data_IF_572829539672
#
_entry.id   IF_572829539672
#
_cell.length_a   1.000
_cell.length_b   1.000
_cell.length_c   1.000
_cell.angle_alpha   90.00
_cell.angle_beta   90.00
_cell.angle_gamma   90.00
#
_symmetry.space_group_name_H-M   'P 1'
#
loop_
_entity.id
_entity.type
_entity.pdbx_description
1 polymer ?
#
# COMPACT_ATOMS: atom_id res chain seq x y z
N UNK A 1 -7.59 -1.37 3.33
CA UNK A 1 -6.90 -2.63 3.32
C UNK A 1 -6.74 -2.72 4.93
N UNK A 2 -6.45 -4.31 5.63
CA UNK A 2 -6.32 -4.36 6.94
C UNK A 2 -4.82 -3.39 7.46
N UNK A 3 -4.06 -3.46 6.46
CA UNK A 3 -2.76 -2.71 7.40
C UNK A 3 -3.02 -1.13 7.07
N UNK A 4 -3.75 -0.38 6.04
CA UNK A 4 -4.04 1.36 6.40
C UNK A 4 -5.09 1.42 7.81
N UNK A 5 -5.95 0.67 7.98
CA UNK A 5 -7.10 0.20 9.00
C UNK A 5 -5.93 0.09 10.42
N UNK A 6 -4.89 -0.87 10.64
CA UNK A 6 -4.18 -0.65 11.73
C UNK A 6 -3.20 0.54 11.67
N UNK A 7 -2.43 0.72 10.62
CA UNK A 7 -1.73 2.06 10.70
C UNK A 7 -2.83 3.54 11.79
N UNK A 8 -3.92 3.20 11.34
CA UNK A 8 -4.61 4.50 11.40
C UNK A 8 -5.09 4.27 12.94
N UNK A 9 -5.23 3.18 13.26
CA UNK A 9 -5.75 3.05 15.13
C UNK A 9 -4.42 2.96 15.67
N UNK A 10 -3.24 2.42 14.91
CA UNK A 10 -1.61 2.69 15.81
C UNK A 10 -1.86 4.57 15.61
N UNK A 11 -1.59 5.08 14.73
CA UNK A 11 -1.47 6.89 14.72
C UNK A 11 -2.36 7.32 15.76
N UNK A 12 -3.32 7.00 15.79
CA UNK A 12 -4.59 7.53 16.94
C UNK A 12 -4.33 7.32 18.12
N UNK A 13 -3.36 5.91 18.89
CA UNK A 13 -3.22 5.50 19.68
C UNK A 13 -2.16 6.41 20.86
N UNK A 14 -2.59 6.58 22.31
CA UNK A 14 -1.59 7.12 22.96
C UNK A 14 -0.53 6.72 22.73
N UNK A 15 0.81 7.30 22.60
CA UNK A 15 2.25 6.45 22.45
C UNK A 15 2.56 5.96 21.34
N UNK A 16 1.46 6.23 20.19
CA UNK A 16 1.45 5.15 18.77
C UNK A 16 1.34 4.14 19.03
N UNK A 17 1.33 3.47 20.22
CA UNK A 17 1.03 1.91 20.45
C UNK A 17 -0.13 1.39 21.03
N UNK A 18 -0.38 -0.02 20.61
CA UNK A 18 -1.55 -1.01 21.20
C UNK A 18 -1.35 -2.11 21.45
N UNK A 19 -1.87 -3.08 22.30
CA UNK A 19 -2.52 -4.33 22.37
C UNK A 19 -2.66 -4.64 21.13
N UNK A 20 -2.74 -6.12 20.80
CA UNK A 20 -3.83 -6.89 20.05
C UNK A 20 -4.98 -6.87 20.35
N UNK A 21 -5.14 -7.09 21.62
CA UNK A 21 -6.71 -6.79 22.31
C UNK A 21 -7.29 -5.20 21.72
N UNK A 22 -6.48 -4.05 21.91
CA UNK A 22 -7.13 -2.73 22.16
C UNK A 22 -7.29 -2.52 20.60
N UNK A 23 -6.20 -3.16 19.28
CA UNK A 23 -6.34 -3.11 18.04
C UNK A 23 -7.73 -3.91 17.40
N UNK A 24 -8.41 -5.12 18.52
CA UNK A 24 -9.57 -5.91 18.15
C UNK A 24 -10.91 -4.94 18.97
N UNK A 25 -10.42 -3.94 19.75
CA UNK A 25 -12.00 -3.44 19.74
C UNK A 25 -11.94 -2.11 19.08
N UNK A 26 -11.00 -1.85 18.62
CA UNK A 26 -10.50 -0.92 17.97
C UNK A 26 -11.43 -0.73 16.40
N UNK A 27 -11.24 -2.13 15.99
CA UNK A 27 -11.05 -2.48 14.53
C UNK A 27 -12.36 -3.03 14.12
N UNK A 28 -12.56 -3.94 15.07
CA UNK A 28 -13.68 -5.19 14.93
C UNK A 28 -14.91 -4.44 14.57
N UNK A 29 -15.56 -4.95 13.81
CA UNK A 29 -17.01 -4.66 13.54
C UNK A 29 -17.81 -5.42 14.33
N UNK A 30 -19.04 -4.57 14.76
CA UNK A 30 -19.83 -5.09 15.41
C UNK A 30 -20.25 -6.14 15.50
N UNK A 31 -20.97 -7.14 16.70
CA UNK A 31 -20.68 -8.29 16.96
C UNK A 31 -21.20 -9.37 16.27
N UNK A 32 -20.14 -9.99 15.41
CA UNK A 32 -20.82 -10.10 14.25
C UNK A 32 -20.37 -12.08 14.01
N UNK A 33 -20.76 -13.04 13.60
CA UNK A 33 -20.41 -14.17 13.46
C UNK A 33 -18.67 -14.61 13.19
N UNK A 34 -18.41 -13.63 12.46
CA UNK A 34 -16.81 -13.69 11.64
C UNK A 34 -15.78 -12.76 12.63
N UNK A 35 -15.59 -12.98 13.46
CA UNK A 35 -14.81 -12.28 15.08
C UNK A 35 -13.55 -12.89 14.64
N UNK A 36 -13.14 -14.22 14.73
CA UNK A 36 -12.51 -14.81 14.81
C UNK A 36 -11.50 -14.86 13.34
N UNK A 37 -12.10 -14.77 12.17
CA UNK A 37 -11.58 -14.74 10.65
C UNK A 37 -11.32 -13.32 10.92
N UNK A 38 -11.71 -12.53 10.75
CA UNK A 38 -11.23 -11.19 11.28
C UNK A 38 -9.86 -10.93 12.11
N UNK A 39 -10.02 -11.49 13.50
CA UNK A 39 -8.80 -11.65 14.45
C UNK A 39 -7.73 -12.01 13.49
N UNK A 40 -7.75 -13.41 12.77
CA UNK A 40 -7.48 -14.30 11.68
C UNK A 40 -6.26 -13.21 10.99
N UNK A 41 -7.21 -12.03 10.32
CA UNK A 41 -6.66 -11.72 8.83
C UNK A 41 -5.50 -10.46 9.98
N UNK A 42 -6.05 -9.80 10.81
CA UNK A 42 -5.38 -8.78 11.69
C UNK A 42 -4.32 -9.25 12.57
N UNK A 43 -4.13 -10.84 12.78
CA UNK A 43 -2.79 -11.38 13.43
C UNK A 43 -1.79 -11.47 11.96
N UNK A 44 -2.30 -11.68 10.82
CA UNK A 44 -1.54 -12.16 9.11
C UNK A 44 -0.88 -10.82 8.94
N UNK A 45 -1.99 -9.96 9.19
CA UNK A 45 -0.97 -8.96 8.59
C UNK A 45 -0.06 -8.10 9.48
N UNK A 46 -0.26 -8.46 10.80
CA UNK A 46 0.91 -7.40 11.69
C UNK A 46 2.03 -8.69 11.76
N UNK A 47 2.05 -9.86 11.47
CA UNK A 47 3.39 -10.39 11.32
C UNK A 47 4.28 -10.51 9.91
N UNK A 48 2.87 -10.53 8.58
CA UNK A 48 3.82 -10.36 7.83
C UNK A 48 4.45 -9.08 7.16
N UNK A 49 4.13 -7.66 7.75
CA UNK A 49 4.50 -6.57 7.08
C UNK A 49 5.26 -6.11 8.20
N UNK A 50 6.75 -5.57 7.47
CA UNK A 50 7.95 -5.38 8.50
C UNK A 50 7.41 -3.84 9.09
N UNK A 51 6.88 -3.44 8.76
CA UNK A 51 6.30 -1.99 9.42
C UNK A 51 5.51 -2.26 10.56
N UNK A 52 5.06 -3.36 10.61
CA UNK A 52 4.63 -3.38 12.81
C UNK A 52 5.22 -4.33 13.13
N UNK A 53 5.45 -3.42 14.17
CA UNK A 53 6.56 -3.84 14.93
C UNK A 53 5.95 -4.56 16.91
N UNK A 54 6.73 -5.34 16.92
CA UNK A 54 5.70 -5.94 18.02
C UNK A 54 7.14 -5.80 19.43
N UNK A 55 6.48 -5.09 20.06
CA UNK A 55 7.65 -3.78 21.34
C UNK A 55 6.67 -4.89 22.55
N UNK A 56 7.96 -5.86 22.97
CA UNK A 56 7.66 -6.10 24.60
C UNK A 56 7.66 -5.44 25.30
N UNK A 57 6.80 -5.53 26.64
CA UNK A 57 6.84 -4.71 27.97
C UNK A 57 7.49 -4.87 29.18
N UNK A 58 8.20 -4.06 29.51
CA UNK A 58 9.65 -3.93 30.61
C UNK A 58 9.16 -5.47 31.85
N UNK A 59 9.77 -6.41 31.76
CA UNK A 59 9.68 -7.31 32.69
C UNK A 59 9.23 -6.87 34.02
N UNK A 60 8.93 -5.74 34.75
CA UNK A 60 9.13 -5.16 36.28
C UNK A 60 7.70 -4.87 36.33
N UNK A 61 7.11 -4.85 35.15
CA UNK A 61 5.64 -4.31 35.21
C UNK A 61 4.34 -6.27 35.58
N UNK A 62 3.67 -6.29 36.45
CA UNK A 62 3.11 -6.97 36.88
C UNK A 62 2.04 -7.30 35.01
N UNK A 63 2.25 -6.12 34.50
CA UNK A 63 1.51 -6.28 33.00
C UNK A 63 1.93 -6.81 31.67
N UNK A 64 3.78 -6.91 32.29
CA UNK A 64 4.65 -7.81 31.50
C UNK A 64 4.06 -8.86 30.20
N UNK A 65 2.38 -9.34 30.41
CA UNK A 65 2.20 -10.37 29.16
C UNK A 65 1.76 -9.91 28.36
N UNK A 66 1.55 -8.35 27.97
CA UNK A 66 0.57 -8.13 26.74
C UNK A 66 1.87 -7.41 25.69
N UNK A 67 2.32 -7.51 24.52
CA UNK A 67 2.92 -7.23 23.96
C UNK A 67 2.80 -5.95 23.01
N UNK A 68 3.11 -4.54 23.16
CA UNK A 68 2.19 -3.49 22.17
C UNK A 68 3.04 -3.97 20.58
N UNK A 69 1.82 -3.47 19.80
CA UNK A 69 2.34 -3.25 18.58
C UNK A 69 2.57 -1.92 17.85
N UNK A 70 3.71 -1.21 17.10
CA UNK A 70 4.23 -0.21 16.85
C UNK A 70 4.28 0.25 15.17
N UNK A 71 3.58 1.03 14.70
CA UNK A 71 4.13 1.27 13.61
C UNK A 71 5.11 1.58 13.33
N UNK A 72 6.33 1.49 12.31
CA UNK A 72 7.69 2.07 11.58
C UNK A 72 7.31 2.58 10.83
N UNK A 73 7.20 3.80 9.98
CA UNK A 73 6.97 4.87 9.37
C UNK A 73 7.89 4.71 8.07
N UNK A 74 9.16 4.59 9.01
CA UNK A 74 10.43 4.09 8.03
C UNK A 74 10.58 3.25 7.15
N UNK A 75 9.89 1.58 7.47
CA UNK A 75 9.12 0.35 6.67
C UNK A 75 8.12 0.59 5.96
N UNK A 76 7.70 1.26 5.24
CA UNK A 76 6.55 2.30 4.75
C UNK A 76 7.29 2.42 3.56
N UNK A 77 6.98 0.96 2.31
CA UNK A 77 7.57 1.65 1.27
C UNK A 77 6.58 2.30 0.12
N UNK A 78 7.50 3.13 -0.63
CA UNK A 78 6.17 4.23 -1.83
C UNK A 78 5.36 3.34 -2.11
N UNK A 79 5.67 1.91 -2.85
CA UNK A 79 4.24 0.96 -3.24
C UNK A 79 3.69 0.99 -2.10
N UNK A 80 3.85 0.66 -0.97
CA UNK A 80 2.49 0.41 -0.18
C UNK A 80 1.72 2.32 0.38
N UNK A 81 2.34 3.31 0.04
CA UNK A 81 1.69 4.58 0.34
C UNK A 81 0.92 4.29 -0.94
N UNK A 82 0.87 4.29 -2.08
CA UNK A 82 0.64 4.22 -3.00
C UNK A 82 -0.58 3.71 -3.12
N UNK A 83 -0.69 2.13 -2.65
CA UNK A 83 -1.75 1.49 -2.78
C UNK A 83 -2.42 1.22 -1.52
N UNK A 84 -2.14 1.95 -0.50
CA UNK A 84 -2.62 1.99 1.02
C UNK A 84 -2.74 3.22 1.27
N UNK A 85 -2.11 4.18 1.35
CA UNK A 85 -2.27 5.41 2.33
C UNK A 85 -2.40 6.63 1.44
N UNK A 86 -3.07 6.36 0.05
CA UNK A 86 -3.25 7.44 -1.14
C UNK A 86 -4.33 8.45 -0.24
N UNK A 87 -5.06 8.14 0.21
CA UNK A 87 -6.26 8.99 1.03
C UNK A 87 -6.02 9.50 2.51
N UNK A 88 -5.18 8.62 3.16
CA UNK A 88 -4.44 9.14 4.53
C UNK A 88 -3.14 9.58 4.78
N UNK A 89 -2.37 10.50 3.17
CA UNK A 89 -1.01 11.41 3.84
C UNK A 89 -1.79 12.51 4.65
N UNK A 90 -2.64 13.04 5.09
CA UNK A 90 -3.09 13.84 6.41
C UNK A 90 -2.65 13.48 7.40
N UNK A 91 -2.78 12.12 7.96
CA UNK A 91 -2.65 11.42 9.50
C UNK A 91 -1.11 10.78 9.26
N UNK A 92 -0.16 11.17 8.16
CA UNK A 92 1.54 10.67 7.69
C UNK A 92 1.91 11.47 6.90
N UNK A 93 2.05 12.75 7.64
CA UNK A 93 2.96 13.18 6.57
C UNK A 93 4.41 13.12 6.22
N UNK A 94 5.00 12.30 7.41
CA UNK A 94 6.04 11.53 7.24
C UNK A 94 5.89 10.31 5.90
N UNK A 95 4.50 9.93 5.33
CA UNK A 95 4.61 9.43 4.14
C UNK A 95 5.12 10.28 2.64
N UNK A 96 4.36 11.60 3.02
CA UNK A 96 4.28 12.35 1.74
C UNK A 96 5.31 12.43 0.93
N UNK A 97 6.65 12.43 1.36
CA UNK A 97 7.82 12.59 1.34
C UNK A 97 8.20 11.87 0.18
N UNK A 98 7.71 10.35 0.60
CA UNK A 98 8.29 9.00 0.11
C UNK A 98 7.64 9.00 -1.39
N UNK A 99 6.64 9.55 -1.42
CA UNK A 99 5.81 9.10 -2.99
C UNK A 99 6.58 10.06 -4.18
N UNK A 100 7.50 11.32 -3.54
CA UNK A 100 7.71 12.02 -4.68
C UNK A 100 9.15 11.67 -4.83
N UNK A 101 10.13 11.43 -4.41
CA UNK A 101 11.41 11.07 -4.31
C UNK A 101 11.58 9.80 -5.72
N UNK A 102 10.66 9.08 -5.58
CA UNK A 102 10.71 8.10 -6.65
C UNK A 102 9.90 8.40 -8.20
N UNK A 103 9.27 9.52 -7.98
CA UNK A 103 8.61 9.67 -9.25
C UNK A 103 10.08 10.38 -10.09
N UNK A 104 10.92 11.32 -9.60
CA UNK A 104 11.97 11.95 -10.30
C UNK A 104 13.40 11.37 -10.98
N UNK A 105 13.33 9.67 -10.33
CA UNK A 105 15.21 9.15 -10.54
C UNK A 105 14.98 8.25 -11.83
N UNK A 106 13.72 8.82 -13.01
CA UNK A 106 14.25 8.16 -14.42
C UNK A 106 14.76 9.44 -15.12
N UNK A 107 16.56 8.97 -15.25
CA UNK A 107 16.92 10.65 -15.44
C UNK A 107 16.54 11.41 -17.00
N UNK A 108 16.74 12.71 -16.80
CA UNK A 108 16.41 13.71 -18.48
C UNK A 108 17.41 13.25 -19.33
N UNK A 109 17.71 12.82 -20.24
CA UNK A 109 18.42 12.51 -21.32
C UNK A 109 17.93 14.25 -21.80
N UNK A 110 18.72 14.87 -22.49
CA UNK A 110 18.40 16.33 -23.83
C UNK A 110 18.88 15.99 -24.86
N UNK A 111 19.42 17.27 -25.26
CA UNK A 111 18.99 18.10 -25.51
C UNK A 111 18.88 18.58 -27.55
N UNK A 112 17.66 18.96 -27.59
CA UNK A 112 17.48 19.03 -29.54
C UNK A 112 16.42 20.10 -29.96
N UNK A 113 17.55 20.80 -29.92
CA UNK A 113 16.80 22.60 -30.72
C UNK A 113 15.64 22.21 -31.90
N UNK A 114 14.31 23.35 -31.62
CA UNK A 114 14.79 24.57 -32.28
C UNK A 114 13.68 23.92 -33.97
N UNK A 115 12.23 24.23 -34.14
CA UNK A 115 11.29 25.15 -34.48
C UNK A 115 9.92 24.90 -34.21
N UNK A 116 9.04 25.65 -34.53
CA UNK A 116 8.00 26.19 -34.99
C UNK A 116 8.01 26.31 -36.62
N UNK A 117 6.84 26.80 -37.36
CA UNK A 117 5.56 26.79 -36.83
C UNK A 117 3.77 25.96 -38.01
N UNK A 118 2.58 26.39 -36.72
CA UNK A 118 1.70 25.97 -38.03
C UNK A 118 1.33 25.00 -38.75
N UNK A 119 -0.39 24.81 -38.05
CA UNK A 119 -1.36 24.90 -39.03
C UNK A 119 -1.31 23.25 -40.13
N UNK A 120 -1.84 22.19 -39.98
CA UNK A 120 -3.61 22.13 -40.15
C UNK A 120 -3.62 20.50 -40.27
N UNK A 121 -5.36 20.21 -40.22
CA UNK A 121 -5.96 19.33 -40.48
C UNK A 121 -5.84 17.73 -40.06
N UNK A 122 -6.42 16.93 -39.86
CA UNK A 122 -7.04 15.49 -40.02
C UNK A 122 -6.00 14.55 -40.28
N UNK A 123 -6.44 13.80 -38.87
CA UNK A 123 -5.33 12.21 -39.02
C UNK A 123 -5.70 11.09 -37.86
N UNK A 124 -6.40 10.55 -38.25
CA UNK A 124 -7.35 9.55 -37.57
C UNK A 124 -6.48 8.73 -36.63
N UNK A 125 -6.13 8.54 -35.21
CA UNK A 125 -5.16 7.79 -34.60
C UNK A 125 -5.24 6.19 -35.08
N UNK A 126 -4.64 5.68 -35.63
CA UNK A 126 -4.82 4.39 -35.39
C UNK A 126 -4.53 3.62 -34.50
N UNK A 127 -5.10 3.58 -33.55
CA UNK A 127 -4.82 2.79 -32.14
C UNK A 127 -3.85 1.08 -32.93
N UNK A 128 -2.87 1.36 -32.49
CA UNK A 128 -1.87 0.65 -32.85
C UNK A 128 -2.51 -0.99 -32.27
N UNK A 129 -3.16 -1.93 -32.67
CA UNK A 129 -3.86 -2.66 -31.56
C UNK A 129 -2.59 -4.13 -31.94
N UNK A 130 -1.68 -4.25 -30.71
CA UNK A 130 -0.59 -5.07 -30.21
C UNK A 130 -1.37 -6.08 -30.46
N UNK A 131 -1.51 -7.02 -31.38
CA UNK A 131 -1.77 -8.13 -31.58
C UNK A 131 -0.87 -9.19 -30.89
N UNK A 132 -1.38 -9.72 -29.89
CA UNK A 132 -0.26 -11.03 -29.31
C UNK A 132 -0.46 -12.29 -30.31
N UNK A 133 0.97 -12.33 -30.74
CA UNK A 133 0.96 -13.22 -31.61
C UNK A 133 1.79 -14.29 -30.54
N UNK A 134 1.33 -14.97 -29.57
CA UNK A 134 1.85 -15.97 -28.87
C UNK A 134 1.01 -17.56 -29.15
N UNK A 135 1.16 -18.58 -28.73
CA UNK A 135 0.82 -19.81 -28.65
C UNK A 135 -0.55 -19.94 -28.01
N UNK A 136 -1.17 -18.74 -27.06
CA UNK A 136 -2.48 -18.45 -26.67
C UNK A 136 -2.74 -16.89 -27.55
N UNK A 137 -2.79 -17.20 -28.63
CA UNK A 137 -3.24 -15.79 -29.12
C UNK A 137 -4.39 -16.42 -29.56
N UNK A 138 -6.00 -15.63 -29.24
CA UNK A 138 -6.87 -15.92 -30.08
C UNK A 138 -7.18 -17.11 -31.48
N UNK A 139 -5.96 -16.73 -33.07
CA UNK A 139 -5.90 -17.33 -33.67
C UNK A 139 -5.43 -18.58 -33.40
N UNK A 140 -4.33 -18.72 -32.85
CA UNK A 140 -3.98 -20.04 -32.63
C UNK A 140 -4.97 -21.13 -31.47
N UNK A 141 -5.89 -20.63 -31.11
CA UNK A 141 -6.73 -21.33 -29.86
C UNK A 141 -7.82 -22.28 -30.94
N UNK A 142 -8.01 -21.00 -32.33
CA UNK A 142 -9.09 -21.68 -32.77
C UNK A 142 -8.86 -22.66 -34.30
N UNK A 143 -7.47 -22.86 -34.16
CA UNK A 143 -7.00 -23.96 -35.44
C UNK A 143 -6.34 -25.15 -34.93
N UNK A 144 -7.07 -25.74 -33.69
CA UNK A 144 -7.48 -26.89 -33.38
C UNK A 144 -8.66 -27.67 -34.21
N UNK A 145 -8.12 -28.50 -35.24
CA UNK A 145 -8.94 -29.46 -35.80
C UNK A 145 -7.85 -30.59 -35.39
#
# INVERSE_FOLDING_TARGET
>A
THLAKIAVALQGAPEKMLTFTQLMDQLAPLPSANRRSFENNIRVCLSTNKCFVKVPVVPESLDSRRNHWKLDSRQITPKMVRRHFKGLLQLFPELASKVETQTGSRGPEGPGSLKGPQAAAGGVQKRSEVKFSGPFSIESLLKRD
#
